data_IF_396841614081
#
_entry.id   IF_396841614081
#
_cell.length_a   1.000
_cell.length_b   1.000
_cell.length_c   1.000
_cell.angle_alpha   90.00
_cell.angle_beta   90.00
_cell.angle_gamma   90.00
#
_symmetry.space_group_name_H-M   'P 1'
#
loop_
_entity.id
_entity.type
_entity.pdbx_description
1 polymer ?
2 water ?
#
# COMPACT_ATOMS: atom_id res chain seq x y z
N UNK A 5 -47.54 -41.90 0.36
CA UNK A 5 -46.17 -41.78 -0.11
C UNK A 5 -45.87 -40.35 -0.57
N UNK A 6 -44.58 -40.02 -0.64
CA UNK A 6 -44.15 -38.67 -0.96
C UNK A 6 -43.86 -38.46 -2.44
N UNK A 7 -43.88 -37.21 -2.87
CA UNK A 7 -43.46 -36.84 -4.22
C UNK A 7 -41.95 -37.06 -4.36
N UNK A 8 -41.52 -37.54 -5.51
CA UNK A 8 -40.10 -37.82 -5.73
C UNK A 8 -39.26 -36.55 -5.64
N UNK A 9 -39.82 -35.45 -6.12
CA UNK A 9 -39.11 -34.16 -6.13
C UNK A 9 -39.06 -33.52 -4.75
N UNK A 10 -39.62 -34.21 -3.76
CA UNK A 10 -39.45 -33.82 -2.36
C UNK A 10 -38.43 -34.73 -1.68
N UNK A 11 -38.50 -36.02 -2.02
CA UNK A 11 -37.60 -37.01 -1.44
C UNK A 11 -36.15 -36.83 -1.90
N UNK A 12 -35.98 -36.33 -3.13
CA UNK A 12 -34.66 -36.28 -3.75
C UNK A 12 -33.63 -35.41 -3.01
N UNK A 13 -34.07 -34.63 -2.04
CA UNK A 13 -33.16 -33.75 -1.31
C UNK A 13 -32.78 -34.29 0.06
N UNK A 14 -33.23 -35.50 0.37
CA UNK A 14 -33.13 -36.03 1.73
C UNK A 14 -31.81 -36.73 2.08
N UNK A 15 -31.00 -37.08 1.08
CA UNK A 15 -29.80 -37.85 1.33
C UNK A 15 -28.79 -37.09 2.19
N UNK A 16 -28.34 -37.75 3.26
CA UNK A 16 -27.56 -37.10 4.32
C UNK A 16 -26.05 -37.16 4.15
N UNK A 17 -25.58 -38.00 3.23
CA UNK A 17 -24.15 -38.18 3.04
C UNK A 17 -23.50 -37.03 2.28
N UNK A 18 -22.15 -37.03 2.22
CA UNK A 18 -21.40 -36.05 1.45
C UNK A 18 -21.36 -36.39 -0.04
N UNK A 19 -21.18 -35.38 -0.89
CA UNK A 19 -20.98 -35.60 -2.32
C UNK A 19 -19.60 -36.19 -2.55
N UNK A 20 -19.51 -37.17 -3.45
CA UNK A 20 -18.26 -37.91 -3.63
C UNK A 20 -17.71 -37.89 -5.05
N UNK A 21 -18.31 -37.09 -5.92
CA UNK A 21 -17.87 -37.05 -7.30
C UNK A 21 -17.44 -35.65 -7.74
N UNK A 22 -16.81 -35.59 -8.91
CA UNK A 22 -16.40 -34.34 -9.50
C UNK A 22 -16.41 -34.44 -11.00
N UNK A 23 -16.05 -33.36 -11.68
CA UNK A 23 -15.88 -33.40 -13.13
C UNK A 23 -14.42 -33.21 -13.47
N UNK A 24 -13.97 -33.93 -14.49
CA UNK A 24 -12.59 -33.90 -14.93
C UNK A 24 -12.50 -33.15 -16.26
N UNK A 25 -11.77 -32.04 -16.28
CA UNK A 25 -11.66 -31.25 -17.49
C UNK A 25 -10.21 -30.92 -17.81
N UNK A 26 -9.92 -30.64 -19.07
CA UNK A 26 -8.60 -30.16 -19.45
C UNK A 26 -8.36 -28.81 -18.80
N UNK A 27 -7.11 -28.56 -18.40
CA UNK A 27 -6.75 -27.31 -17.76
C UNK A 27 -7.17 -26.10 -18.59
N UNK A 28 -6.99 -26.19 -19.91
CA UNK A 28 -7.34 -25.08 -20.79
C UNK A 28 -8.83 -24.77 -20.79
N UNK A 29 -9.63 -25.69 -20.25
CA UNK A 29 -11.08 -25.48 -20.17
C UNK A 29 -11.52 -25.12 -18.74
N UNK A 30 -10.61 -25.29 -17.79
CA UNK A 30 -10.91 -25.16 -16.36
C UNK A 30 -11.74 -23.92 -16.01
N UNK A 31 -11.17 -22.75 -16.28
CA UNK A 31 -11.85 -21.49 -15.99
C UNK A 31 -13.26 -21.50 -16.58
N UNK A 32 -13.35 -21.83 -17.88
CA UNK A 32 -14.65 -21.90 -18.57
C UNK A 32 -15.61 -22.75 -17.74
N UNK A 33 -15.17 -23.98 -17.46
CA UNK A 33 -16.01 -24.93 -16.78
C UNK A 33 -16.38 -24.43 -15.39
N UNK A 34 -15.41 -23.82 -14.69
CA UNK A 34 -15.69 -23.32 -13.34
C UNK A 34 -16.89 -22.38 -13.42
N UNK A 35 -16.82 -21.45 -14.38
CA UNK A 35 -17.89 -20.48 -14.57
C UNK A 35 -19.18 -21.23 -14.76
N UNK A 36 -19.16 -22.16 -15.71
CA UNK A 36 -20.34 -22.93 -16.06
C UNK A 36 -20.93 -23.55 -14.80
N UNK A 37 -20.07 -24.20 -14.01
CA UNK A 37 -20.54 -24.97 -12.87
C UNK A 37 -21.20 -24.05 -11.84
N UNK A 38 -20.65 -22.84 -11.70
CA UNK A 38 -21.24 -21.90 -10.77
C UNK A 38 -22.58 -21.41 -11.29
N UNK A 39 -22.64 -21.18 -12.60
CA UNK A 39 -23.84 -20.60 -13.19
C UNK A 39 -25.01 -21.58 -13.16
N UNK A 40 -24.68 -22.86 -13.31
CA UNK A 40 -25.69 -23.91 -13.30
C UNK A 40 -26.09 -24.25 -11.86
N UNK A 41 -25.18 -24.01 -10.93
CA UNK A 41 -25.47 -24.11 -9.51
C UNK A 41 -25.11 -25.44 -8.86
N UNK A 42 -24.18 -26.17 -9.47
CA UNK A 42 -23.82 -27.50 -8.95
C UNK A 42 -22.37 -27.59 -8.50
N UNK A 43 -21.75 -26.45 -8.26
CA UNK A 43 -20.38 -26.41 -7.75
C UNK A 43 -20.37 -26.64 -6.24
N UNK A 44 -19.65 -27.67 -5.79
CA UNK A 44 -19.61 -28.03 -4.37
C UNK A 44 -18.56 -27.22 -3.62
N UNK A 45 -19.02 -26.21 -2.88
CA UNK A 45 -18.12 -25.34 -2.14
C UNK A 45 -17.43 -26.02 -0.97
N UNK A 46 -17.88 -27.22 -0.62
CA UNK A 46 -17.40 -27.89 0.58
C UNK A 46 -16.09 -28.64 0.34
N UNK A 47 -15.72 -28.83 -0.93
CA UNK A 47 -14.49 -29.54 -1.26
C UNK A 47 -13.55 -28.69 -2.10
N UNK A 48 -12.26 -29.02 -2.06
CA UNK A 48 -11.26 -28.38 -2.90
C UNK A 48 -11.27 -28.96 -4.30
N UNK A 49 -10.95 -28.13 -5.28
CA UNK A 49 -10.59 -28.64 -6.60
C UNK A 49 -9.15 -29.10 -6.57
N UNK A 50 -8.78 -30.01 -7.46
CA UNK A 50 -7.39 -30.42 -7.58
C UNK A 50 -6.95 -30.42 -9.04
N UNK A 51 -5.66 -30.65 -9.28
CA UNK A 51 -5.13 -30.65 -10.62
C UNK A 51 -3.89 -31.53 -10.74
N UNK A 52 -3.60 -31.98 -11.96
CA UNK A 52 -2.29 -32.52 -12.29
C UNK A 52 -1.73 -31.74 -13.48
N UNK A 53 -0.90 -32.38 -14.29
CA UNK A 53 -0.24 -31.67 -15.39
C UNK A 53 -1.19 -31.33 -16.54
N UNK A 54 -2.27 -32.10 -16.69
CA UNK A 54 -3.16 -31.92 -17.84
C UNK A 54 -4.61 -31.63 -17.43
N UNK A 55 -5.01 -32.09 -16.26
CA UNK A 55 -6.42 -32.04 -15.89
C UNK A 55 -6.71 -31.33 -14.55
N UNK A 56 -7.91 -30.79 -14.44
CA UNK A 56 -8.45 -30.26 -13.21
C UNK A 56 -9.71 -31.06 -12.84
N UNK A 57 -9.92 -31.28 -11.55
CA UNK A 57 -11.16 -31.89 -11.09
C UNK A 57 -11.93 -30.94 -10.18
N UNK A 58 -13.15 -30.60 -10.57
CA UNK A 58 -14.01 -29.75 -9.75
C UNK A 58 -15.05 -30.59 -9.00
N UNK A 59 -15.22 -30.34 -7.70
CA UNK A 59 -16.27 -31.07 -6.98
C UNK A 59 -17.67 -30.60 -7.38
N UNK A 60 -18.57 -31.53 -7.68
CA UNK A 60 -19.94 -31.16 -8.05
C UNK A 60 -20.98 -31.76 -7.11
N UNK A 61 -22.16 -31.16 -7.08
CA UNK A 61 -23.24 -31.59 -6.19
C UNK A 61 -24.32 -32.41 -6.91
N UNK A 62 -24.26 -32.44 -8.23
CA UNK A 62 -25.23 -33.19 -9.02
C UNK A 62 -24.56 -33.72 -10.29
N UNK A 63 -24.27 -35.02 -10.31
CA UNK A 63 -23.55 -35.61 -11.42
C UNK A 63 -24.42 -35.79 -12.66
N UNK A 64 -25.73 -35.84 -12.46
CA UNK A 64 -26.66 -35.96 -13.59
C UNK A 64 -26.71 -34.66 -14.40
N UNK A 65 -26.82 -33.53 -13.70
CA UNK A 65 -26.76 -32.22 -14.34
C UNK A 65 -25.41 -32.07 -15.03
N UNK A 66 -24.35 -32.51 -14.35
CA UNK A 66 -22.99 -32.49 -14.89
C UNK A 66 -22.92 -33.23 -16.22
N UNK A 67 -23.46 -34.44 -16.27
CA UNK A 67 -23.49 -35.19 -17.52
C UNK A 67 -24.32 -34.46 -18.57
N UNK A 68 -25.40 -33.82 -18.13
CA UNK A 68 -26.25 -33.05 -19.03
C UNK A 68 -25.52 -31.82 -19.59
N UNK A 69 -24.39 -31.47 -18.96
CA UNK A 69 -23.54 -30.40 -19.47
C UNK A 69 -22.40 -30.94 -20.33
N UNK A 70 -22.36 -32.26 -20.51
CA UNK A 70 -21.35 -32.90 -21.33
C UNK A 70 -20.02 -33.13 -20.63
N UNK A 71 -20.03 -33.02 -19.31
CA UNK A 71 -18.81 -33.12 -18.52
C UNK A 71 -18.52 -34.53 -18.04
N UNK A 72 -17.25 -34.91 -18.02
CA UNK A 72 -16.87 -36.23 -17.55
C UNK A 72 -16.94 -36.32 -16.03
N UNK A 73 -17.84 -37.15 -15.54
CA UNK A 73 -17.97 -37.39 -14.11
C UNK A 73 -16.97 -38.43 -13.63
N UNK A 74 -16.26 -38.12 -12.56
CA UNK A 74 -15.34 -39.05 -11.94
C UNK A 74 -15.66 -39.19 -10.46
N UNK A 75 -15.33 -40.36 -9.90
CA UNK A 75 -15.48 -40.58 -8.46
C UNK A 75 -14.11 -40.49 -7.80
N UNK A 76 -13.92 -39.46 -6.99
CA UNK A 76 -12.65 -39.21 -6.33
C UNK A 76 -12.86 -38.69 -4.92
N UNK A 77 -11.88 -38.92 -4.05
CA UNK A 77 -11.92 -38.32 -2.73
C UNK A 77 -11.09 -37.03 -2.77
N UNK A 78 -11.80 -35.90 -2.72
CA UNK A 78 -11.18 -34.59 -2.80
C UNK A 78 -11.02 -33.99 -1.41
N UNK A 79 -10.00 -33.13 -1.23
CA UNK A 79 -9.80 -32.44 0.04
C UNK A 79 -11.02 -31.63 0.48
N UNK A 80 -11.29 -31.62 1.78
CA UNK A 80 -12.33 -30.75 2.33
C UNK A 80 -11.80 -29.33 2.37
N UNK A 81 -12.69 -28.35 2.21
CA UNK A 81 -12.28 -26.96 2.31
C UNK A 81 -11.77 -26.71 3.72
N UNK A 82 -10.75 -25.85 3.86
CA UNK A 82 -10.27 -25.51 5.19
C UNK A 82 -11.35 -24.81 6.00
N UNK A 83 -11.45 -25.09 7.29
CA UNK A 83 -12.36 -24.35 8.15
C UNK A 83 -11.58 -23.27 8.87
N UNK A 84 -10.34 -23.59 9.22
CA UNK A 84 -9.46 -22.64 9.89
C UNK A 84 -8.48 -22.05 8.89
N UNK A 85 -7.95 -20.87 9.19
CA UNK A 85 -7.24 -20.07 8.19
C UNK A 85 -5.87 -19.56 8.68
N UNK A 86 -4.85 -20.39 8.54
CA UNK A 86 -3.54 -20.10 9.16
C UNK A 86 -2.54 -19.37 8.26
N UNK A 87 -2.97 -18.97 7.07
CA UNK A 87 -2.11 -18.22 6.16
C UNK A 87 -1.73 -16.88 6.80
N UNK A 88 -0.51 -16.43 6.56
CA UNK A 88 -0.01 -15.20 7.15
C UNK A 88 0.53 -14.26 6.09
N UNK A 89 1.02 -14.84 4.98
CA UNK A 89 1.45 -14.03 3.84
C UNK A 89 0.65 -14.32 2.55
N UNK A 90 0.76 -13.40 1.59
CA UNK A 90 0.15 -13.56 0.28
C UNK A 90 0.68 -14.79 -0.45
N UNK A 91 1.96 -15.08 -0.26
CA UNK A 91 2.58 -16.22 -0.93
C UNK A 91 1.94 -17.52 -0.49
N UNK A 92 1.37 -17.55 0.71
CA UNK A 92 0.67 -18.73 1.20
C UNK A 92 -0.59 -19.04 0.38
N UNK A 93 -1.09 -18.03 -0.33
CA UNK A 93 -2.39 -18.15 -0.99
C UNK A 93 -2.32 -18.15 -2.52
N UNK A 94 -1.11 -18.02 -3.06
CA UNK A 94 -0.95 -17.95 -4.50
C UNK A 94 0.14 -18.88 -5.00
N UNK A 95 -0.02 -19.39 -6.23
CA UNK A 95 1.09 -20.04 -6.93
C UNK A 95 2.29 -19.10 -6.99
N UNK A 96 3.50 -19.65 -6.85
CA UNK A 96 4.69 -18.84 -6.80
C UNK A 96 4.90 -18.03 -8.07
N UNK A 97 4.53 -18.62 -9.20
CA UNK A 97 4.68 -17.98 -10.50
C UNK A 97 3.86 -16.70 -10.58
N UNK A 98 2.73 -16.67 -9.89
CA UNK A 98 1.89 -15.48 -9.84
C UNK A 98 2.38 -14.50 -8.77
N UNK A 99 2.67 -15.02 -7.58
CA UNK A 99 3.13 -14.18 -6.48
C UNK A 99 4.40 -13.39 -6.82
N UNK A 100 5.34 -14.05 -7.47
CA UNK A 100 6.64 -13.45 -7.77
C UNK A 100 6.55 -12.23 -8.67
N UNK A 101 5.47 -12.14 -9.45
CA UNK A 101 5.33 -11.06 -10.42
C UNK A 101 4.48 -9.91 -9.88
N UNK A 102 3.83 -10.13 -8.74
CA UNK A 102 3.09 -9.07 -8.07
C UNK A 102 4.05 -8.02 -7.52
N UNK A 103 3.61 -6.77 -7.53
CA UNK A 103 4.37 -5.72 -6.87
C UNK A 103 4.09 -5.74 -5.39
N UNK A 104 4.60 -4.73 -4.68
CA UNK A 104 4.36 -4.63 -3.25
C UNK A 104 2.88 -4.38 -2.95
N UNK A 105 2.34 -5.09 -1.97
CA UNK A 105 0.98 -4.82 -1.54
C UNK A 105 0.98 -3.85 -0.36
N UNK A 106 0.15 -2.83 -0.44
CA UNK A 106 0.04 -1.82 0.60
C UNK A 106 -1.38 -1.77 1.15
N UNK A 107 -1.51 -1.59 2.45
CA UNK A 107 -2.81 -1.33 3.05
C UNK A 107 -2.89 0.12 3.50
N UNK A 108 -3.89 0.84 2.98
CA UNK A 108 -4.18 2.18 3.44
C UNK A 108 -5.64 2.22 3.89
N UNK A 109 -5.86 2.35 5.20
CA UNK A 109 -7.19 2.30 5.75
C UNK A 109 -7.84 0.95 5.49
N UNK A 110 -8.93 0.94 4.71
CA UNK A 110 -9.57 -0.30 4.31
C UNK A 110 -9.42 -0.50 2.81
N UNK A 111 -8.33 0.02 2.26
CA UNK A 111 -8.02 -0.12 0.84
C UNK A 111 -6.74 -0.92 0.65
N UNK A 112 -6.80 -1.95 -0.19
CA UNK A 112 -5.60 -2.68 -0.56
C UNK A 112 -5.14 -2.24 -1.94
N UNK A 113 -3.86 -1.92 -2.06
CA UNK A 113 -3.28 -1.49 -3.34
C UNK A 113 -2.16 -2.43 -3.75
N UNK A 114 -2.24 -2.93 -4.98
CA UNK A 114 -1.27 -3.91 -5.46
C UNK A 114 -0.91 -3.63 -6.92
N UNK A 115 0.34 -3.92 -7.29
CA UNK A 115 0.76 -3.87 -8.68
C UNK A 115 0.52 -5.22 -9.34
N UNK A 116 -0.15 -5.20 -10.49
CA UNK A 116 -0.37 -6.40 -11.28
C UNK A 116 0.06 -6.17 -12.73
N UNK A 117 1.22 -6.70 -13.11
CA UNK A 117 1.69 -6.56 -14.49
C UNK A 117 0.69 -7.18 -15.47
N UNK A 118 0.66 -6.67 -16.70
CA UNK A 118 -0.29 -7.13 -17.70
C UNK A 118 -0.30 -8.65 -17.87
N UNK A 119 0.88 -9.26 -17.86
CA UNK A 119 1.00 -10.67 -18.20
C UNK A 119 0.49 -11.64 -17.13
N UNK A 120 0.09 -11.12 -15.97
CA UNK A 120 -0.64 -11.95 -15.01
C UNK A 120 -2.00 -11.35 -14.68
N UNK A 121 -2.45 -10.38 -15.49
CA UNK A 121 -3.76 -9.79 -15.29
C UNK A 121 -4.84 -10.85 -15.46
N UNK A 122 -4.54 -11.86 -16.28
CA UNK A 122 -5.45 -12.98 -16.49
C UNK A 122 -5.73 -13.76 -15.21
N UNK A 123 -4.88 -13.57 -14.19
CA UNK A 123 -5.06 -14.28 -12.92
C UNK A 123 -5.72 -13.40 -11.86
N UNK A 124 -6.17 -12.23 -12.32
CA UNK A 124 -6.82 -11.24 -11.46
C UNK A 124 -7.71 -11.85 -10.36
N UNK A 125 -8.64 -12.72 -10.75
CA UNK A 125 -9.63 -13.23 -9.81
C UNK A 125 -9.02 -14.05 -8.67
N UNK A 126 -7.94 -14.79 -8.91
CA UNK A 126 -7.34 -15.54 -7.81
C UNK A 126 -6.61 -14.52 -6.92
N UNK A 127 -5.99 -13.53 -7.57
CA UNK A 127 -5.23 -12.53 -6.86
C UNK A 127 -6.13 -11.81 -5.87
N UNK A 128 -7.22 -11.23 -6.38
CA UNK A 128 -8.24 -10.64 -5.53
C UNK A 128 -8.63 -11.60 -4.41
N UNK A 129 -8.93 -12.85 -4.77
CA UNK A 129 -9.37 -13.83 -3.79
C UNK A 129 -8.36 -13.86 -2.66
N UNK A 130 -7.10 -14.03 -3.03
CA UNK A 130 -6.02 -14.15 -2.05
C UNK A 130 -6.04 -12.95 -1.12
N UNK A 131 -6.09 -11.76 -1.72
CA UNK A 131 -6.02 -10.55 -0.92
C UNK A 131 -7.19 -10.51 0.04
N UNK A 132 -8.37 -10.83 -0.46
CA UNK A 132 -9.58 -10.79 0.37
C UNK A 132 -9.46 -11.75 1.53
N UNK A 133 -8.77 -12.87 1.29
CA UNK A 133 -8.62 -13.85 2.34
C UNK A 133 -7.62 -13.36 3.37
N UNK A 134 -6.55 -12.73 2.90
CA UNK A 134 -5.48 -12.32 3.81
C UNK A 134 -5.94 -11.11 4.61
N UNK A 135 -6.78 -10.29 3.99
CA UNK A 135 -7.26 -9.07 4.63
C UNK A 135 -8.78 -8.98 4.57
N UNK A 136 -9.47 -9.74 5.44
CA UNK A 136 -10.92 -9.83 5.48
C UNK A 136 -11.62 -8.47 5.63
N UNK A 137 -10.91 -7.49 6.17
CA UNK A 137 -11.52 -6.22 6.52
C UNK A 137 -11.37 -5.14 5.44
N UNK A 138 -10.54 -5.38 4.43
CA UNK A 138 -10.42 -4.38 3.35
C UNK A 138 -11.70 -4.38 2.51
N UNK A 139 -12.12 -3.18 2.11
CA UNK A 139 -13.36 -3.00 1.36
C UNK A 139 -13.08 -2.65 -0.08
N UNK A 140 -11.83 -2.31 -0.37
CA UNK A 140 -11.43 -1.90 -1.71
C UNK A 140 -10.09 -2.52 -2.10
N UNK A 141 -10.02 -3.03 -3.32
CA UNK A 141 -8.77 -3.49 -3.90
C UNK A 141 -8.53 -2.79 -5.22
N UNK A 142 -7.41 -2.07 -5.28
CA UNK A 142 -7.04 -1.28 -6.45
C UNK A 142 -5.70 -1.72 -7.03
N UNK A 143 -5.63 -1.69 -8.36
CA UNK A 143 -4.42 -2.04 -9.09
C UNK A 143 -3.56 -0.79 -9.30
N UNK A 144 -2.26 -0.92 -9.04
CA UNK A 144 -1.38 0.23 -9.02
C UNK A 144 -0.67 0.48 -10.34
N UNK A 145 -0.85 1.69 -10.87
CA UNK A 145 -0.09 2.14 -12.03
C UNK A 145 1.18 2.84 -11.57
N UNK A 146 1.40 4.04 -12.09
CA UNK A 146 2.54 4.85 -11.65
C UNK A 146 2.11 6.30 -11.40
N UNK A 147 3.00 7.10 -10.83
CA UNK A 147 2.67 8.48 -10.46
C UNK A 147 2.54 9.36 -11.70
N UNK A 148 1.64 10.35 -11.61
CA UNK A 148 1.42 11.29 -12.71
C UNK A 148 1.32 12.73 -12.21
N UNK A 149 1.77 13.67 -13.03
CA UNK A 149 1.59 15.09 -12.76
C UNK A 149 2.42 15.67 -11.63
N UNK A 150 2.24 16.97 -11.40
CA UNK A 150 2.98 17.70 -10.38
C UNK A 150 2.73 17.17 -8.97
N UNK A 151 1.51 16.72 -8.72
CA UNK A 151 1.09 16.33 -7.37
C UNK A 151 1.45 14.87 -7.07
N UNK A 152 2.02 14.20 -8.06
CA UNK A 152 2.54 12.83 -7.92
C UNK A 152 1.45 11.86 -7.48
N UNK A 153 0.28 11.98 -8.09
CA UNK A 153 -0.83 11.08 -7.83
C UNK A 153 -0.59 9.75 -8.52
N UNK A 154 -0.83 8.66 -7.80
CA UNK A 154 -0.65 7.33 -8.35
C UNK A 154 -1.86 6.92 -9.18
N UNK A 155 -1.62 6.39 -10.38
CA UNK A 155 -2.68 5.80 -11.17
C UNK A 155 -3.22 4.58 -10.45
N UNK A 156 -4.53 4.57 -10.20
CA UNK A 156 -5.16 3.45 -9.51
C UNK A 156 -6.47 3.08 -10.19
N UNK A 157 -6.70 1.77 -10.32
CA UNK A 157 -7.99 1.29 -10.80
C UNK A 157 -8.59 0.31 -9.80
N UNK A 158 -9.81 0.59 -9.35
CA UNK A 158 -10.51 -0.31 -8.44
C UNK A 158 -10.88 -1.60 -9.16
N UNK A 159 -10.34 -2.72 -8.69
CA UNK A 159 -10.64 -4.00 -9.32
C UNK A 159 -11.51 -4.87 -8.43
N UNK A 160 -11.68 -4.48 -7.17
CA UNK A 160 -12.68 -5.15 -6.34
C UNK A 160 -13.23 -4.25 -5.23
N UNK A 161 -14.52 -4.40 -4.93
CA UNK A 161 -15.11 -3.72 -3.79
C UNK A 161 -15.75 -2.39 -4.12
N UNK A 162 -15.91 -1.55 -3.10
CA UNK A 162 -16.53 -0.23 -3.25
C UNK A 162 -15.74 0.63 -4.23
N UNK A 163 -16.44 1.41 -5.04
CA UNK A 163 -15.80 2.24 -6.05
C UNK A 163 -15.38 3.60 -5.48
N UNK A 164 -14.35 3.59 -4.65
CA UNK A 164 -13.84 4.80 -4.01
C UNK A 164 -12.39 4.61 -3.58
N UNK A 165 -11.65 5.70 -3.50
CA UNK A 165 -10.24 5.65 -3.14
C UNK A 165 -9.92 6.52 -1.93
N UNK A 166 -10.97 6.87 -1.17
CA UNK A 166 -10.78 7.66 0.04
C UNK A 166 -11.04 6.82 1.27
N UNK A 167 -10.28 7.07 2.34
CA UNK A 167 -10.38 6.30 3.56
C UNK A 167 -9.71 7.03 4.72
N UNK A 168 -9.82 6.48 5.92
CA UNK A 168 -9.07 7.00 7.05
C UNK A 168 -8.07 5.94 7.51
N UNK A 169 -6.79 6.31 7.47
CA UNK A 169 -5.70 5.42 7.80
C UNK A 169 -5.23 5.70 9.23
N UNK A 170 -5.00 4.66 10.01
CA UNK A 170 -4.50 4.84 11.37
C UNK A 170 -3.01 4.63 11.41
N UNK A 171 -2.28 5.55 12.05
CA UNK A 171 -0.83 5.39 12.14
C UNK A 171 -0.23 6.18 13.29
N UNK A 172 0.59 5.50 14.10
CA UNK A 172 1.33 6.15 15.19
C UNK A 172 0.43 7.00 16.08
N UNK A 173 -0.81 6.56 16.27
CA UNK A 173 -1.74 7.23 17.16
C UNK A 173 -2.50 8.39 16.54
N UNK A 174 -2.38 8.58 15.23
CA UNK A 174 -3.14 9.63 14.56
C UNK A 174 -3.99 9.08 13.42
N UNK A 175 -4.98 9.89 13.04
CA UNK A 175 -5.92 9.56 11.97
C UNK A 175 -5.63 10.39 10.72
N UNK A 176 -5.40 9.70 9.62
CA UNK A 176 -5.01 10.34 8.38
C UNK A 176 -6.04 10.09 7.29
N UNK A 177 -6.90 11.07 7.03
CA UNK A 177 -7.81 10.98 5.90
C UNK A 177 -6.99 11.08 4.63
N UNK A 178 -7.19 10.12 3.72
CA UNK A 178 -6.53 10.16 2.43
C UNK A 178 -7.56 9.97 1.33
N UNK A 179 -7.31 10.57 0.18
CA UNK A 179 -8.01 10.24 -1.05
C UNK A 179 -6.95 9.96 -2.10
N UNK A 180 -6.74 8.67 -2.36
CA UNK A 180 -5.65 8.25 -3.23
C UNK A 180 -5.86 8.63 -4.69
N UNK A 181 -7.06 9.10 -5.03
CA UNK A 181 -7.33 9.55 -6.38
C UNK A 181 -6.89 11.00 -6.57
N UNK A 182 -6.55 11.67 -5.47
CA UNK A 182 -6.21 13.09 -5.52
C UNK A 182 -4.92 13.46 -4.80
N UNK A 183 -4.43 12.60 -3.92
CA UNK A 183 -3.18 12.90 -3.21
C UNK A 183 -2.21 11.72 -3.18
N UNK A 184 -0.95 12.03 -2.87
CA UNK A 184 0.08 11.02 -2.64
C UNK A 184 0.13 10.66 -1.17
N UNK A 185 0.24 9.37 -0.87
CA UNK A 185 0.48 8.93 0.50
C UNK A 185 1.14 7.56 0.54
N UNK A 186 2.18 7.43 1.37
CA UNK A 186 2.88 6.16 1.52
C UNK A 186 2.84 5.69 2.97
N UNK A 187 2.08 4.61 3.23
CA UNK A 187 1.96 4.05 4.58
C UNK A 187 3.30 3.51 5.11
N UNK A 188 4.13 3.03 4.19
CA UNK A 188 5.42 2.44 4.53
C UNK A 188 6.33 3.38 5.33
N UNK A 189 6.05 4.69 5.26
CA UNK A 189 6.87 5.68 5.94
C UNK A 189 6.57 5.79 7.43
N UNK A 190 5.60 5.00 7.90
CA UNK A 190 5.23 4.94 9.31
C UNK A 190 6.47 4.94 10.22
N UNK A 191 7.35 3.97 10.01
CA UNK A 191 8.57 3.86 10.77
C UNK A 191 9.36 5.16 10.79
N UNK A 192 9.66 5.69 9.60
CA UNK A 192 10.41 6.93 9.52
C UNK A 192 9.73 8.01 10.34
N UNK A 193 8.42 8.14 10.19
CA UNK A 193 7.71 9.23 10.81
C UNK A 193 7.69 9.05 12.32
N UNK A 194 7.76 7.80 12.76
CA UNK A 194 7.85 7.57 14.19
C UNK A 194 9.25 7.96 14.64
N UNK A 195 10.25 7.50 13.88
CA UNK A 195 11.64 7.68 14.23
C UNK A 195 11.96 9.15 14.49
N UNK A 196 11.72 9.98 13.48
CA UNK A 196 12.00 11.41 13.60
C UNK A 196 11.21 12.01 14.76
N UNK A 197 9.97 11.56 14.94
CA UNK A 197 9.14 12.07 16.02
C UNK A 197 9.81 11.85 17.37
N UNK A 198 10.51 10.73 17.50
CA UNK A 198 11.17 10.42 18.76
C UNK A 198 12.42 11.28 18.92
N UNK A 199 13.09 11.57 17.80
CA UNK A 199 14.32 12.36 17.81
C UNK A 199 14.07 13.81 18.20
N UNK A 200 12.92 14.34 17.78
CA UNK A 200 12.57 15.73 18.02
C UNK A 200 12.46 16.03 19.51
N UNK A 201 12.93 17.22 19.91
CA UNK A 201 12.78 17.70 21.28
C UNK A 201 11.72 18.78 21.38
N UNK A 202 11.00 18.80 22.50
CA UNK A 202 10.06 19.88 22.79
C UNK A 202 10.72 21.24 22.63
N UNK A 203 10.00 22.19 22.06
CA UNK A 203 10.52 23.54 21.90
C UNK A 203 11.03 23.83 20.51
N UNK A 204 11.14 22.79 19.68
CA UNK A 204 11.64 22.95 18.32
C UNK A 204 10.63 23.62 17.39
N UNK A 205 11.15 24.40 16.44
CA UNK A 205 10.37 24.84 15.30
C UNK A 205 10.79 23.98 14.11
N UNK A 206 9.81 23.39 13.43
CA UNK A 206 10.10 22.40 12.41
C UNK A 206 9.41 22.74 11.09
N UNK A 207 10.11 22.49 9.99
CA UNK A 207 9.56 22.72 8.67
C UNK A 207 9.45 21.41 7.89
N UNK A 208 8.26 21.14 7.36
CA UNK A 208 8.07 19.98 6.51
C UNK A 208 7.57 20.43 5.14
N UNK A 209 8.49 20.59 4.18
CA UNK A 209 8.07 20.83 2.80
C UNK A 209 7.48 19.57 2.20
N UNK A 210 6.69 19.71 1.13
CA UNK A 210 6.08 18.55 0.47
C UNK A 210 5.23 17.72 1.43
N UNK A 211 4.43 18.40 2.24
CA UNK A 211 3.81 17.78 3.41
C UNK A 211 2.62 16.87 3.12
N UNK A 212 2.08 16.92 1.91
CA UNK A 212 0.94 16.10 1.55
C UNK A 212 -0.27 16.36 2.44
N UNK A 213 -0.86 15.30 2.99
CA UNK A 213 -1.98 15.44 3.90
C UNK A 213 -1.47 15.47 5.34
N UNK A 214 -0.28 16.07 5.48
CA UNK A 214 0.51 16.23 6.72
C UNK A 214 0.67 15.03 7.69
N UNK A 215 0.91 13.81 7.17
CA UNK A 215 1.17 12.73 8.14
C UNK A 215 2.43 12.94 8.98
N UNK A 216 3.48 13.52 8.40
CA UNK A 216 4.71 13.79 9.14
C UNK A 216 4.49 14.82 10.26
N UNK A 217 3.96 16.01 9.92
CA UNK A 217 3.68 16.96 11.00
C UNK A 217 2.75 16.37 12.06
N UNK A 218 1.77 15.59 11.64
CA UNK A 218 0.82 14.97 12.57
C UNK A 218 1.49 14.05 13.57
N UNK A 219 2.34 13.15 13.08
CA UNK A 219 3.00 12.20 13.98
C UNK A 219 3.96 12.93 14.93
N UNK A 220 4.75 13.84 14.37
CA UNK A 220 5.66 14.64 15.21
C UNK A 220 4.91 15.39 16.31
N UNK A 221 3.89 16.15 15.92
CA UNK A 221 3.09 16.93 16.86
C UNK A 221 2.31 16.03 17.82
N UNK A 222 2.11 14.78 17.41
CA UNK A 222 1.46 13.81 18.27
C UNK A 222 2.36 13.51 19.44
N UNK A 223 3.66 13.37 19.18
CA UNK A 223 4.54 12.98 20.28
C UNK A 223 5.36 14.10 20.94
N UNK A 224 5.39 15.28 20.35
CA UNK A 224 6.23 16.35 20.89
C UNK A 224 5.57 17.73 20.87
N UNK A 225 5.80 18.52 21.92
CA UNK A 225 5.31 19.89 21.96
C UNK A 225 6.23 20.80 21.13
N UNK A 226 5.90 20.94 19.85
CA UNK A 226 6.70 21.71 18.91
C UNK A 226 5.80 22.47 17.96
N UNK A 227 6.37 23.39 17.19
CA UNK A 227 5.63 24.04 16.12
C UNK A 227 6.12 23.56 14.76
N UNK A 228 5.20 23.06 13.96
CA UNK A 228 5.54 22.53 12.64
C UNK A 228 4.88 23.33 11.51
N UNK A 229 5.71 23.86 10.63
CA UNK A 229 5.23 24.47 9.39
C UNK A 229 5.18 23.42 8.29
N UNK A 230 4.02 23.28 7.65
CA UNK A 230 3.85 22.33 6.58
C UNK A 230 3.50 23.04 5.27
N UNK A 231 4.25 22.75 4.21
CA UNK A 231 4.05 23.40 2.93
C UNK A 231 3.72 22.38 1.84
N UNK A 232 2.57 22.57 1.17
CA UNK A 232 2.10 21.63 0.16
C UNK A 232 1.38 22.37 -0.97
N UNK A 233 1.68 22.01 -2.21
CA UNK A 233 1.19 22.72 -3.38
C UNK A 233 -0.17 22.20 -3.87
N UNK A 234 -0.48 20.94 -3.52
CA UNK A 234 -1.73 20.30 -3.91
C UNK A 234 -2.89 20.75 -3.02
N UNK A 235 -3.82 21.51 -3.59
CA UNK A 235 -4.91 22.07 -2.79
C UNK A 235 -5.86 20.99 -2.27
N UNK A 236 -5.96 19.87 -2.97
CA UNK A 236 -6.77 18.76 -2.48
C UNK A 236 -6.09 18.16 -1.23
N UNK A 237 -4.77 18.00 -1.34
CA UNK A 237 -3.96 17.55 -0.21
C UNK A 237 -4.05 18.51 0.94
N UNK A 238 -4.04 19.81 0.63
CA UNK A 238 -4.17 20.86 1.64
C UNK A 238 -5.51 20.77 2.37
N UNK A 239 -6.58 20.60 1.59
CA UNK A 239 -7.93 20.42 2.15
C UNK A 239 -7.95 19.26 3.14
N UNK A 240 -7.48 18.10 2.68
CA UNK A 240 -7.44 16.92 3.52
C UNK A 240 -6.56 17.14 4.76
N UNK A 241 -5.50 17.94 4.60
CA UNK A 241 -4.60 18.23 5.70
C UNK A 241 -5.30 19.04 6.77
N UNK A 242 -6.11 20.02 6.35
CA UNK A 242 -6.89 20.80 7.29
C UNK A 242 -7.88 19.90 8.03
N UNK A 243 -8.53 19.02 7.27
CA UNK A 243 -9.47 18.09 7.89
C UNK A 243 -8.78 17.15 8.88
N UNK A 244 -7.52 16.81 8.61
CA UNK A 244 -6.74 15.96 9.50
C UNK A 244 -6.31 16.70 10.75
N UNK A 245 -5.97 17.97 10.59
CA UNK A 245 -5.61 18.83 11.70
C UNK A 245 -6.80 18.92 12.65
N UNK A 246 -7.99 19.07 12.08
CA UNK A 246 -9.20 19.13 12.89
C UNK A 246 -9.52 17.79 13.55
N UNK A 247 -9.37 16.72 12.78
CA UNK A 247 -9.67 15.36 13.25
C UNK A 247 -8.78 14.94 14.42
N UNK A 248 -7.53 15.39 14.43
CA UNK A 248 -6.56 15.01 15.46
C UNK A 248 -6.31 16.08 16.52
N UNK A 249 -7.09 17.16 16.50
CA UNK A 249 -6.82 18.34 17.32
C UNK A 249 -6.67 18.03 18.81
N UNK A 250 -7.46 17.10 19.31
CA UNK A 250 -7.48 16.80 20.74
C UNK A 250 -6.36 15.86 21.19
N UNK A 251 -5.65 15.26 20.24
CA UNK A 251 -4.60 14.32 20.61
C UNK A 251 -3.19 14.78 20.22
N UNK A 252 -3.06 16.04 19.80
CA UNK A 252 -1.76 16.59 19.44
C UNK A 252 -1.18 17.45 20.56
N UNK A 253 0.09 17.19 20.89
CA UNK A 253 0.80 18.03 21.85
C UNK A 253 1.35 19.29 21.20
N UNK A 254 1.69 19.17 19.92
CA UNK A 254 2.29 20.28 19.19
C UNK A 254 1.30 21.06 18.37
N UNK A 255 1.80 22.09 17.69
CA UNK A 255 0.97 22.93 16.84
C UNK A 255 1.42 22.83 15.39
N UNK A 256 0.46 22.88 14.47
CA UNK A 256 0.77 22.73 13.06
C UNK A 256 0.19 23.87 12.23
N UNK A 257 1.04 24.46 11.39
CA UNK A 257 0.66 25.55 10.51
C UNK A 257 0.72 25.07 9.06
N UNK A 258 -0.44 25.03 8.40
CA UNK A 258 -0.51 24.55 7.03
C UNK A 258 -0.42 25.69 6.03
N UNK A 259 0.55 25.61 5.13
CA UNK A 259 0.71 26.61 4.09
C UNK A 259 0.49 26.01 2.70
N UNK A 260 -0.58 26.45 2.03
CA UNK A 260 -0.79 26.06 0.65
C UNK A 260 0.11 26.89 -0.26
N UNK A 261 1.09 26.25 -0.88
CA UNK A 261 1.97 26.95 -1.78
C UNK A 261 3.06 26.08 -2.39
N UNK A 262 3.81 26.68 -3.30
CA UNK A 262 4.95 26.06 -3.92
C UNK A 262 6.16 26.16 -2.99
N UNK A 263 6.66 25.01 -2.54
CA UNK A 263 7.83 24.94 -1.67
C UNK A 263 8.96 25.87 -2.12
N UNK A 264 9.23 25.86 -3.41
CA UNK A 264 10.33 26.64 -3.97
C UNK A 264 10.05 28.14 -4.01
N UNK A 265 8.79 28.51 -3.82
CA UNK A 265 8.44 29.92 -3.71
C UNK A 265 8.29 30.31 -2.25
N UNK A 266 7.72 29.40 -1.47
CA UNK A 266 7.39 29.69 -0.07
C UNK A 266 8.61 29.72 0.84
N UNK A 267 9.50 28.74 0.70
CA UNK A 267 10.63 28.60 1.63
C UNK A 267 11.60 29.79 1.67
N UNK A 268 11.93 30.40 0.51
CA UNK A 268 12.79 31.58 0.63
C UNK A 268 12.17 32.74 1.44
N UNK A 269 10.84 32.71 1.64
CA UNK A 269 10.16 33.78 2.38
C UNK A 269 9.86 33.41 3.83
N UNK A 270 10.34 32.25 4.28
CA UNK A 270 10.13 31.82 5.66
C UNK A 270 11.35 32.14 6.52
N UNK A 271 11.16 32.24 7.84
CA UNK A 271 12.31 32.27 8.73
C UNK A 271 12.99 30.91 8.71
N UNK A 272 14.12 30.77 9.40
CA UNK A 272 14.77 29.47 9.44
C UNK A 272 14.25 28.63 10.60
N UNK A 273 14.60 27.36 10.60
CA UNK A 273 14.04 26.41 11.57
C UNK A 273 15.13 25.59 12.24
N UNK A 274 14.82 25.07 13.43
CA UNK A 274 15.73 24.14 14.10
C UNK A 274 15.93 22.91 13.23
N UNK A 275 14.82 22.32 12.79
CA UNK A 275 14.84 21.06 12.07
C UNK A 275 13.98 21.13 10.80
N UNK A 276 14.52 20.61 9.70
CA UNK A 276 13.76 20.51 8.46
C UNK A 276 13.63 19.04 8.05
N UNK A 277 12.42 18.64 7.74
CA UNK A 277 12.14 17.26 7.32
C UNK A 277 11.57 17.29 5.91
N UNK A 278 12.31 16.77 4.94
CA UNK A 278 11.91 16.89 3.54
C UNK A 278 11.64 15.55 2.86
N UNK A 279 10.38 15.09 2.90
CA UNK A 279 9.98 13.91 2.15
C UNK A 279 9.88 14.25 0.66
N UNK A 280 11.04 14.48 0.06
CA UNK A 280 11.13 14.97 -1.31
C UNK A 280 10.44 14.04 -2.30
N UNK A 281 9.65 14.61 -3.23
CA UNK A 281 9.10 13.79 -4.32
C UNK A 281 10.24 13.13 -5.09
N UNK A 282 10.03 11.90 -5.55
CA UNK A 282 11.08 11.20 -6.28
C UNK A 282 11.52 11.97 -7.51
N UNK A 283 12.83 12.18 -7.63
CA UNK A 283 13.39 12.85 -8.78
C UNK A 283 13.61 14.33 -8.58
N UNK A 284 12.92 14.91 -7.61
CA UNK A 284 13.08 16.33 -7.31
C UNK A 284 14.31 16.56 -6.43
N UNK A 285 15.08 17.59 -6.77
CA UNK A 285 16.22 17.99 -5.95
C UNK A 285 15.87 19.25 -5.16
N UNK A 286 15.68 19.09 -3.86
CA UNK A 286 15.39 20.22 -2.99
C UNK A 286 16.42 20.34 -1.88
N UNK A 287 17.60 19.77 -2.10
CA UNK A 287 18.62 19.72 -1.06
C UNK A 287 19.10 21.10 -0.62
N UNK A 288 19.51 21.93 -1.57
CA UNK A 288 20.01 23.26 -1.27
C UNK A 288 19.00 24.07 -0.46
N UNK A 289 17.77 24.17 -0.96
CA UNK A 289 16.73 24.97 -0.33
C UNK A 289 16.38 24.48 1.08
N UNK A 290 16.09 23.19 1.19
CA UNK A 290 15.70 22.61 2.47
C UNK A 290 16.82 22.75 3.49
N UNK A 291 18.07 22.49 3.08
CA UNK A 291 19.20 22.68 3.98
C UNK A 291 19.33 24.15 4.37
N UNK A 292 19.03 25.04 3.43
CA UNK A 292 19.16 26.46 3.69
C UNK A 292 18.16 26.89 4.75
N UNK A 293 17.07 26.15 4.90
CA UNK A 293 16.11 26.49 5.96
C UNK A 293 16.42 25.84 7.33
N UNK A 294 17.46 25.02 7.42
CA UNK A 294 17.76 24.29 8.65
C UNK A 294 18.89 24.93 9.45
N UNK A 295 18.71 25.02 10.77
CA UNK A 295 19.72 25.58 11.66
C UNK A 295 20.47 24.49 12.43
N UNK A 296 19.75 23.41 12.78
CA UNK A 296 20.37 22.34 13.58
C UNK A 296 20.33 20.98 12.89
N UNK A 297 19.19 20.62 12.31
CA UNK A 297 19.06 19.31 11.65
C UNK A 297 18.31 19.36 10.34
N UNK A 298 18.77 18.56 9.37
CA UNK A 298 18.00 18.31 8.17
C UNK A 298 17.80 16.82 7.98
N UNK A 299 16.59 16.42 7.61
CA UNK A 299 16.34 15.04 7.22
C UNK A 299 15.86 15.04 5.79
N UNK A 300 16.77 14.73 4.87
CA UNK A 300 16.49 14.87 3.45
C UNK A 300 16.34 13.52 2.75
N UNK A 301 15.12 13.21 2.32
CA UNK A 301 14.85 11.93 1.68
C UNK A 301 15.13 11.98 0.18
N UNK A 302 15.67 10.89 -0.36
CA UNK A 302 15.96 10.82 -1.79
C UNK A 302 15.88 9.38 -2.28
N UNK A 303 16.05 9.19 -3.57
CA UNK A 303 16.10 7.86 -4.15
C UNK A 303 17.42 7.73 -4.92
N UNK A 304 18.21 6.74 -4.54
CA UNK A 304 19.59 6.63 -5.02
C UNK A 304 19.94 5.19 -5.40
N UNK A 305 20.59 5.03 -6.56
CA UNK A 305 21.13 3.75 -6.94
C UNK A 305 22.21 3.35 -5.93
N UNK A 306 22.36 2.06 -5.67
CA UNK A 306 23.31 1.61 -4.65
C UNK A 306 24.75 1.91 -5.04
N UNK A 307 24.99 2.14 -6.33
CA UNK A 307 26.33 2.49 -6.80
C UNK A 307 26.59 3.99 -6.65
N UNK A 308 25.58 4.73 -6.21
CA UNK A 308 25.67 6.19 -6.14
C UNK A 308 25.57 6.73 -4.71
N UNK A 309 25.38 5.86 -3.73
CA UNK A 309 25.21 6.28 -2.33
C UNK A 309 26.34 7.17 -1.83
N UNK A 310 27.58 6.74 -2.08
CA UNK A 310 28.74 7.50 -1.66
C UNK A 310 28.77 8.86 -2.33
N UNK A 311 28.45 8.89 -3.62
CA UNK A 311 28.36 10.14 -4.36
C UNK A 311 27.28 11.03 -3.78
N UNK A 312 26.16 10.44 -3.41
CA UNK A 312 25.06 11.16 -2.76
C UNK A 312 25.54 11.86 -1.48
N UNK A 313 26.25 11.10 -0.64
CA UNK A 313 26.79 11.63 0.60
C UNK A 313 27.75 12.79 0.32
N UNK A 314 28.63 12.58 -0.65
CA UNK A 314 29.60 13.57 -1.07
C UNK A 314 28.93 14.88 -1.52
N UNK A 315 27.84 14.76 -2.29
CA UNK A 315 27.09 15.92 -2.77
C UNK A 315 26.40 16.66 -1.64
N UNK A 316 25.86 15.92 -0.68
CA UNK A 316 25.27 16.56 0.49
C UNK A 316 26.33 17.37 1.25
N UNK A 317 27.50 16.76 1.46
CA UNK A 317 28.61 17.45 2.11
C UNK A 317 29.03 18.71 1.34
N UNK A 318 29.11 18.58 0.02
CA UNK A 318 29.42 19.69 -0.87
C UNK A 318 28.45 20.86 -0.68
N UNK A 319 27.15 20.55 -0.64
CA UNK A 319 26.17 21.62 -0.42
C UNK A 319 26.32 22.23 0.96
N UNK A 320 26.65 21.40 1.96
CA UNK A 320 26.90 21.91 3.31
C UNK A 320 28.02 22.94 3.29
N UNK A 321 29.12 22.62 2.61
CA UNK A 321 30.24 23.55 2.50
C UNK A 321 29.87 24.79 1.71
N UNK A 322 29.07 24.62 0.66
CA UNK A 322 28.67 25.74 -0.20
C UNK A 322 27.87 26.77 0.60
N UNK A 323 27.09 26.30 1.56
CA UNK A 323 26.30 27.19 2.40
C UNK A 323 27.05 27.64 3.65
N UNK A 324 28.33 27.25 3.73
CA UNK A 324 29.17 27.66 4.83
C UNK A 324 28.84 26.96 6.14
N UNK A 325 28.26 25.76 6.04
CA UNK A 325 27.87 25.00 7.23
C UNK A 325 28.89 23.91 7.54
N UNK A 326 29.19 23.76 8.83
CA UNK A 326 29.98 22.62 9.31
C UNK A 326 29.00 21.53 9.73
N UNK A 327 29.08 20.37 9.10
CA UNK A 327 28.05 19.35 9.31
C UNK A 327 28.58 17.94 9.47
N UNK A 328 27.84 17.13 10.22
CA UNK A 328 28.00 15.69 10.19
C UNK A 328 26.89 15.13 9.30
N UNK A 329 27.26 14.36 8.28
CA UNK A 329 26.27 13.80 7.37
C UNK A 329 26.23 12.28 7.47
N UNK A 330 25.05 11.75 7.82
CA UNK A 330 24.84 10.30 7.87
C UNK A 330 23.76 9.89 6.89
N UNK A 331 24.06 8.91 6.04
CA UNK A 331 23.09 8.41 5.08
C UNK A 331 22.54 7.05 5.50
N UNK A 332 21.21 6.95 5.56
CA UNK A 332 20.54 5.70 5.91
C UNK A 332 19.77 5.14 4.72
N UNK A 333 19.86 3.84 4.52
CA UNK A 333 18.93 3.16 3.63
C UNK A 333 17.59 3.09 4.35
N UNK A 334 16.56 3.67 3.74
CA UNK A 334 15.26 3.73 4.37
C UNK A 334 14.38 2.58 3.88
N UNK A 335 14.42 2.29 2.58
CA UNK A 335 13.74 1.10 2.09
C UNK A 335 14.23 0.67 0.72
N UNK A 336 14.01 -0.60 0.38
CA UNK A 336 14.27 -1.08 -0.98
C UNK A 336 13.18 -0.57 -1.90
N UNK A 337 13.57 0.23 -2.89
CA UNK A 337 12.61 0.83 -3.80
C UNK A 337 12.47 -0.02 -5.06
N UNK A 338 13.57 -0.21 -5.76
CA UNK A 338 13.65 -1.06 -6.94
C UNK A 338 14.82 -1.99 -6.74
N UNK A 339 15.01 -2.98 -7.63
CA UNK A 339 16.30 -3.67 -7.53
C UNK A 339 17.43 -2.66 -7.72
N UNK A 340 18.41 -2.67 -6.82
CA UNK A 340 19.57 -1.79 -6.87
C UNK A 340 19.27 -0.30 -6.64
N UNK A 341 18.02 0.03 -6.28
CA UNK A 341 17.68 1.41 -5.92
C UNK A 341 17.08 1.49 -4.51
N UNK A 342 17.60 2.41 -3.71
CA UNK A 342 17.13 2.59 -2.34
C UNK A 342 16.46 3.94 -2.13
N UNK A 343 15.38 3.95 -1.36
CA UNK A 343 14.95 5.19 -0.73
C UNK A 343 15.87 5.39 0.46
N UNK A 344 16.53 6.55 0.47
CA UNK A 344 17.51 6.88 1.50
C UNK A 344 17.14 8.18 2.22
N UNK A 345 17.78 8.39 3.37
CA UNK A 345 17.66 9.64 4.09
C UNK A 345 19.03 10.15 4.49
N UNK A 346 19.30 11.41 4.15
CA UNK A 346 20.48 12.09 4.65
C UNK A 346 20.12 12.81 5.94
N UNK A 347 20.66 12.31 7.05
CA UNK A 347 20.60 13.02 8.31
C UNK A 347 21.78 13.99 8.40
N UNK A 348 21.47 15.28 8.40
CA UNK A 348 22.49 16.30 8.48
C UNK A 348 22.44 17.02 9.81
N UNK A 349 23.49 16.86 10.60
CA UNK A 349 23.62 17.60 11.85
C UNK A 349 24.49 18.83 11.63
N UNK A 350 23.90 20.00 11.81
CA UNK A 350 24.64 21.25 11.62
C UNK A 350 25.35 21.64 12.91
N UNK A 351 26.67 21.78 12.83
CA UNK A 351 27.49 21.97 14.01
C UNK A 351 27.68 23.43 14.38
N UNK A 352 27.75 23.70 15.68
CA UNK A 352 27.80 25.06 16.19
C UNK A 352 29.09 25.31 16.95
#
# INVERSE_FOLDING_TARGET
MGSSHHHHHHLEVLFQGPHMSGVKVRREDAKKVLELLKSVGILDGKRKAIRDEKYVIFPVTDTNIAKSLGLEVVDVELPMRPERQIYKNLEDLLPREIFKKLGRLDIVGDIAIVSIPDEILSEREVIVSAIRKLYPKVKVIARRGFHSGLYRIRELEVIWGENRLHTIHKENGVLIKVDLSKVFFNPRMKGERYRIAQLVNDGERILVPFAGVIPYPLVIARFKNVEVYAVEINEFAVKLAEENLELNRDRLKGKIKIIHGDVFEVLPNLPNFDRVVSPTPKGVDALSLTLSKAEKFLHYYDFVHESEIERFRERVLEECRRQGKECRVSVRKVSDYKPHVYKVCADVEILS
#
